data_IF_963422643818
#
_entry.id   IF_963422643818
#
_cell.length_a   1.000
_cell.length_b   1.000
_cell.length_c   1.000
_cell.angle_alpha   90.00
_cell.angle_beta   90.00
_cell.angle_gamma   90.00
#
_symmetry.space_group_name_H-M   'P 1'
#
loop_
_entity.id
_entity.type
_entity.pdbx_description
1 polymer ?
#
# COMPACT_ATOMS: atom_id res chain seq x y z
N UNK A 1 4.43 -14.18 10.86
CA UNK A 1 5.93 -15.03 11.55
C UNK A 1 4.77 -16.11 11.53
N UNK A 2 5.03 -17.35 10.84
CA UNK A 2 4.71 -18.69 10.83
C UNK A 2 5.18 -19.95 11.50
N UNK A 3 4.21 -20.89 12.22
CA UNK A 3 5.60 -21.69 12.92
C UNK A 3 4.15 -23.02 13.28
N UNK A 4 4.63 -24.07 13.62
CA UNK A 4 3.93 -25.16 13.96
C UNK A 4 3.67 -25.98 12.40
N UNK A 5 2.45 -26.22 12.49
CA UNK A 5 1.79 -27.28 11.63
C UNK A 5 1.58 -26.67 10.51
N UNK A 6 1.33 -24.88 10.82
CA UNK A 6 0.96 -23.88 9.62
C UNK A 6 2.25 -23.99 8.62
N UNK A 7 3.51 -24.20 8.94
CA UNK A 7 4.32 -24.14 8.44
C UNK A 7 5.00 -25.33 7.34
N UNK A 8 4.82 -26.51 8.41
CA UNK A 8 5.05 -27.65 7.94
C UNK A 8 4.78 -29.15 8.79
N UNK A 9 3.88 -30.20 8.17
CA UNK A 9 4.43 -31.10 8.96
C UNK A 9 5.56 -31.60 10.16
N UNK A 10 5.17 -31.56 11.35
CA UNK A 10 6.65 -31.62 12.74
C UNK A 10 5.95 -32.32 13.92
N UNK A 11 6.98 -32.42 14.74
CA UNK A 11 6.78 -33.17 16.04
C UNK A 11 6.09 -31.54 17.03
N UNK A 12 5.34 -32.45 18.04
CA UNK A 12 5.06 -31.11 18.87
C UNK A 12 5.85 -30.26 19.38
N UNK A 13 7.71 -31.11 19.84
CA UNK A 13 8.50 -30.55 20.43
C UNK A 13 9.04 -29.43 19.54
N UNK A 14 9.17 -29.53 18.22
CA UNK A 14 9.51 -28.43 17.23
C UNK A 14 8.32 -27.78 17.08
N UNK A 15 7.03 -27.49 17.46
CA UNK A 15 6.17 -26.74 17.09
C UNK A 15 6.23 -25.98 18.30
N UNK A 16 6.20 -26.37 19.66
CA UNK A 16 6.78 -25.65 20.84
C UNK A 16 7.68 -24.36 20.77
N UNK A 17 9.27 -25.06 20.17
CA UNK A 17 10.19 -24.01 20.07
C UNK A 17 9.42 -23.06 18.75
N UNK A 18 9.46 -23.60 18.19
CA UNK A 18 9.16 -22.43 16.62
C UNK A 18 7.86 -21.67 17.32
N UNK A 19 7.02 -21.95 17.97
CA UNK A 19 5.88 -20.82 18.41
C UNK A 19 6.68 -19.70 19.35
N UNK A 20 7.67 -20.37 20.35
CA UNK A 20 8.99 -19.65 21.67
C UNK A 20 9.31 -18.64 20.38
N UNK A 21 10.21 -19.19 19.56
CA UNK A 21 10.86 -18.38 18.43
C UNK A 21 10.29 -17.15 17.72
N UNK A 22 8.32 -17.45 17.41
CA UNK A 22 8.00 -16.92 16.67
C UNK A 22 7.29 -15.61 17.36
N UNK A 23 7.32 -15.85 18.44
CA UNK A 23 7.06 -14.97 19.49
C UNK A 23 7.88 -13.87 19.98
N UNK A 24 8.81 -14.82 20.34
CA UNK A 24 10.49 -13.60 20.45
C UNK A 24 10.18 -12.79 19.45
N UNK A 25 10.34 -13.10 17.74
CA UNK A 25 10.73 -12.42 16.65
C UNK A 25 9.45 -11.42 16.56
N UNK A 26 8.35 -11.56 17.09
CA UNK A 26 7.07 -10.88 17.46
C UNK A 26 7.45 -9.43 17.61
N UNK A 27 8.18 -9.98 19.57
CA UNK A 27 8.18 -9.01 20.41
C UNK A 27 9.30 -8.23 20.14
N UNK A 28 10.16 -8.02 18.98
CA UNK A 28 11.62 -7.44 18.37
C UNK A 28 10.72 -5.99 17.80
N UNK A 29 9.37 -6.39 17.22
CA UNK A 29 8.35 -5.34 16.40
C UNK A 29 7.56 -4.62 17.25
N UNK A 30 6.91 -5.55 17.99
CA UNK A 30 5.94 -5.05 18.97
C UNK A 30 6.59 -4.04 19.79
N UNK A 31 8.14 -4.24 20.52
CA UNK A 31 8.57 -3.26 21.87
C UNK A 31 8.84 -2.09 21.04
N UNK A 32 8.89 -1.78 19.69
CA UNK A 32 9.05 -0.49 19.11
C UNK A 32 8.08 0.37 19.39
N UNK A 33 8.32 1.94 19.57
CA UNK A 33 7.40 3.14 19.68
C UNK A 33 6.64 2.88 18.21
N UNK A 34 7.22 2.67 17.45
CA UNK A 34 6.88 3.34 16.54
C UNK A 34 7.37 2.36 15.07
N UNK A 35 6.11 1.50 14.37
CA UNK A 35 7.03 0.66 12.72
C UNK A 35 7.02 1.52 11.69
N UNK A 36 7.93 1.72 10.96
CA UNK A 36 8.02 2.19 9.61
C UNK A 36 7.09 1.10 8.68
N UNK A 37 5.81 1.89 8.07
CA UNK A 37 5.38 1.59 6.88
C UNK A 37 6.14 1.46 5.51
N UNK A 38 5.14 0.20 4.44
CA UNK A 38 5.98 0.28 3.68
C UNK A 38 5.41 1.55 2.46
N UNK A 39 6.72 2.15 1.34
CA UNK A 39 6.59 3.35 0.82
C UNK A 39 5.72 3.01 -0.29
N UNK A 40 5.14 1.85 -0.20
CA UNK A 40 4.92 1.71 -1.42
C UNK A 40 2.74 1.91 -1.08
N UNK A 41 2.43 3.34 -0.89
CA UNK A 41 1.08 3.70 -0.91
C UNK A 41 0.77 4.55 -2.08
N UNK A 42 -0.65 4.92 -2.30
CA UNK A 42 -0.80 5.82 -3.27
C UNK A 42 -1.07 7.20 -2.65
N UNK A 43 -1.00 7.74 -3.65
CA UNK A 43 -0.81 9.47 -3.88
C UNK A 43 -1.64 9.33 -5.06
N UNK A 44 -2.12 10.91 -4.50
CA UNK A 44 -3.06 12.03 -5.65
C UNK A 44 -2.36 12.66 -6.34
N UNK A 45 -2.61 13.31 -7.67
CA UNK A 45 -2.18 14.21 -8.39
C UNK A 45 -3.01 14.86 -8.37
N UNK A 46 -3.41 16.36 -7.47
CA UNK A 46 -4.50 17.27 -7.63
C UNK A 46 -4.66 18.22 -8.58
N UNK A 47 -3.99 17.91 -9.74
CA UNK A 47 -3.34 18.46 -11.35
C UNK A 47 -4.94 17.79 -11.45
N UNK A 48 -4.37 16.39 -11.53
CA UNK A 48 -5.56 15.60 -12.51
C UNK A 48 -6.78 14.91 -11.96
N UNK A 49 -7.01 15.09 -10.53
CA UNK A 49 -7.85 14.76 -9.36
C UNK A 49 -8.97 15.63 -9.70
N UNK A 50 -10.08 15.10 -10.11
CA UNK A 50 -11.22 15.83 -10.03
C UNK A 50 -12.71 15.54 -9.23
N UNK A 51 -12.10 14.81 -8.21
CA UNK A 51 -12.69 14.14 -6.95
C UNK A 51 -13.89 13.64 -7.64
N UNK A 52 -13.83 12.82 -8.59
CA UNK A 52 -14.97 12.10 -9.12
C UNK A 52 -15.25 10.84 -8.07
N UNK A 53 -14.54 10.25 -7.45
CA UNK A 53 -14.70 9.57 -6.24
C UNK A 53 -14.70 7.66 -7.01
N UNK A 54 -14.40 7.74 -7.73
CA UNK A 54 -14.24 6.53 -8.55
C UNK A 54 -13.10 5.65 -8.05
N UNK A 55 -12.40 5.78 -7.02
CA UNK A 55 -11.13 5.34 -6.49
C UNK A 55 -11.51 4.66 -5.28
N UNK A 56 -12.85 5.36 -4.44
CA UNK A 56 -12.92 4.93 -3.28
C UNK A 56 -13.76 3.92 -3.22
N UNK A 57 -14.67 3.30 -3.64
CA UNK A 57 -15.22 1.91 -3.99
C UNK A 57 -14.95 1.13 -3.84
N UNK A 58 -14.03 0.92 -4.88
CA UNK A 58 -12.97 -0.54 -5.54
C UNK A 58 -12.06 -0.77 -3.91
N UNK A 59 -12.07 0.22 -3.69
CA UNK A 59 -10.57 0.42 -2.65
C UNK A 59 -11.05 -0.74 -1.27
N UNK A 60 -10.05 -2.20 -1.26
CA UNK A 60 -10.54 -3.17 -0.10
C UNK A 60 -10.08 -2.59 0.48
N UNK A 61 -9.48 -1.43 1.42
CA UNK A 61 -9.00 -1.18 2.85
C UNK A 61 -9.51 0.04 2.98
N UNK A 62 -10.29 0.45 2.31
CA UNK A 62 -11.16 1.93 2.29
C UNK A 62 -10.30 3.01 2.77
N UNK A 63 -9.22 2.94 2.28
CA UNK A 63 -7.94 3.99 2.62
C UNK A 63 -8.15 5.47 2.25
N UNK A 64 -9.36 5.41 1.35
CA UNK A 64 -9.44 6.89 0.49
C UNK A 64 -10.90 7.17 0.97
N UNK A 65 -10.98 8.81 0.85
CA UNK A 65 -11.88 9.41 1.01
C UNK A 65 -12.27 10.89 0.67
N UNK A 66 -13.09 11.37 0.32
CA UNK A 66 -13.41 12.19 -0.61
C UNK A 66 -13.44 13.87 0.42
N UNK A 67 -12.23 14.56 -0.11
CA UNK A 67 -11.67 16.05 0.80
C UNK A 67 -12.51 16.58 -0.80
N UNK A 68 -13.34 17.97 0.30
CA UNK A 68 -13.39 19.17 -0.56
C UNK A 68 -13.16 20.77 0.78
N UNK A 69 -12.14 21.28 -0.23
CA UNK A 69 -11.41 21.95 -0.32
C UNK A 69 -11.69 23.75 -0.76
N UNK A 70 -11.38 24.87 -0.19
CA UNK A 70 -11.82 25.92 -1.15
C UNK A 70 -10.73 26.46 -2.47
N UNK A 71 -10.35 26.42 -2.89
CA UNK A 71 -8.84 26.85 -3.73
C UNK A 71 -9.75 27.68 -4.95
N UNK A 72 -8.89 29.13 -4.76
CA UNK A 72 -8.92 30.09 -5.20
C UNK A 72 -10.40 31.03 -5.04
N UNK A 73 -11.36 30.69 -4.41
CA UNK A 73 -12.78 31.21 -4.41
C UNK A 73 -13.88 30.47 -4.81
N UNK A 74 -13.03 28.64 -5.21
CA UNK A 74 -14.00 28.10 -5.52
C UNK A 74 -14.01 27.08 -4.82
N UNK A 75 -15.35 26.07 -4.91
CA UNK A 75 -14.62 24.58 -4.35
C UNK A 75 -14.02 23.68 -5.49
N UNK A 76 -13.22 22.90 -4.63
CA UNK A 76 -12.35 21.76 -5.69
C UNK A 76 -12.88 20.72 -4.64
N UNK A 77 -12.88 19.09 -5.47
CA UNK A 77 -12.53 18.17 -4.73
C UNK A 77 -11.64 17.48 -5.36
N UNK A 78 -10.95 16.75 -4.18
CA UNK A 78 -9.80 15.98 -4.43
C UNK A 78 -10.13 14.40 -3.79
N UNK A 79 -9.12 13.38 -3.52
CA UNK A 79 -9.17 12.23 -2.80
C UNK A 79 -8.50 12.47 -2.08
N UNK A 80 -8.31 12.12 -0.38
CA UNK A 80 -7.39 11.61 0.41
C UNK A 80 -6.76 10.40 0.78
N UNK A 81 -5.66 10.03 0.93
CA UNK A 81 -5.13 8.99 0.92
C UNK A 81 -4.77 8.68 2.13
N UNK A 82 -5.55 7.85 3.13
CA UNK A 82 -4.91 7.31 4.40
C UNK A 82 -3.64 6.10 4.76
N UNK A 83 -2.40 7.27 4.53
CA UNK A 83 -1.51 6.56 4.51
C UNK A 83 -1.14 5.12 5.14
N UNK A 84 -1.54 5.41 6.89
CA UNK A 84 -1.25 4.26 7.89
C UNK A 84 -2.38 3.26 7.28
N UNK A 85 -3.81 3.25 6.20
CA UNK A 85 -4.31 2.19 6.41
C UNK A 85 -3.97 1.63 4.50
N UNK A 86 -3.75 2.26 3.81
CA UNK A 86 -3.46 2.04 2.62
C UNK A 86 -2.51 1.29 2.44
N UNK A 87 -2.13 -0.25 1.25
CA UNK A 87 -1.41 -1.16 1.27
C UNK A 87 -0.88 -0.95 -0.26
N UNK A 88 -0.95 -0.34 -0.64
CA UNK A 88 -0.48 0.13 -2.04
C UNK A 88 -0.74 -1.00 -3.17
N UNK A 89 -2.49 -1.50 -2.97
CA UNK A 89 -2.85 -2.81 -4.00
C UNK A 89 -2.50 -2.29 -5.48
N UNK A 90 -2.97 -0.71 -5.83
CA UNK A 90 -2.87 -0.01 -7.14
C UNK A 90 -4.53 -0.71 -7.54
N UNK A 91 -5.87 -0.95 -7.10
CA UNK A 91 -6.88 -0.84 -6.68
C UNK A 91 -6.86 0.44 -8.19
N UNK A 92 -6.82 1.59 -6.93
CA UNK A 92 -7.31 2.62 -7.18
C UNK A 92 -6.97 3.43 -8.49
N UNK A 93 -5.76 2.99 -8.77
CA UNK A 93 -4.49 3.87 -10.05
C UNK A 93 -5.41 2.96 -10.81
N UNK A 94 -5.48 1.80 -11.36
CA UNK A 94 -6.39 1.00 -12.34
C UNK A 94 -7.97 1.47 -12.46
N UNK A 95 -8.42 2.09 -11.62
CA UNK A 95 -9.74 2.80 -11.98
C UNK A 95 -9.93 3.89 -12.26
N UNK A 96 -9.20 4.56 -12.08
CA UNK A 96 -9.15 6.34 -11.96
C UNK A 96 -8.83 6.56 -13.61
N UNK A 97 -10.06 7.27 -14.18
CA UNK A 97 -10.36 7.72 -15.54
C UNK A 97 -9.05 8.70 -16.05
N UNK A 98 -8.78 9.72 -14.54
CA UNK A 98 -8.21 10.95 -15.09
C UNK A 98 -6.50 10.70 -14.84
N UNK A 99 -6.05 9.07 -14.75
CA UNK A 99 -4.78 9.12 -13.90
C UNK A 99 -4.21 9.90 -12.47
N UNK A 100 -5.11 10.75 -12.04
CA UNK A 100 -4.82 11.50 -10.83
C UNK A 100 -4.85 10.95 -9.76
N UNK A 101 -4.30 8.97 -9.44
CA UNK A 101 -4.01 8.34 -8.36
C UNK A 101 -2.80 7.73 -9.27
N UNK A 102 -2.15 7.29 -8.34
CA UNK A 102 -0.59 6.57 -8.28
C UNK A 102 -0.32 5.65 -7.35
N UNK A 103 -0.04 4.44 -7.23
CA UNK A 103 1.19 3.60 -6.33
C UNK A 103 2.47 4.36 -6.42
N UNK A 104 3.13 4.66 -5.03
CA UNK A 104 4.59 5.09 -5.21
C UNK A 104 5.71 4.21 -5.98
N UNK A 105 6.43 4.35 -6.92
CA UNK A 105 7.31 3.34 -6.90
C UNK A 105 6.54 2.66 -9.05
N UNK A 106 5.35 3.16 -8.72
CA UNK A 106 4.59 2.11 -10.16
C UNK A 106 3.90 2.96 -11.47
N UNK A 107 4.27 3.69 -10.96
CA UNK A 107 4.04 4.88 -12.65
C UNK A 107 3.98 4.11 -13.86
N UNK A 108 3.33 3.98 -14.75
CA UNK A 108 3.85 3.66 -15.65
C UNK A 108 4.93 3.81 -16.96
N UNK A 109 5.51 4.68 -16.33
CA UNK A 109 7.12 5.15 -16.80
C UNK A 109 7.81 4.83 -16.23
N UNK A 110 7.77 4.66 -14.69
CA UNK A 110 8.93 4.07 -13.88
C UNK A 110 8.82 2.48 -14.09
N UNK A 111 7.80 1.74 -14.43
CA UNK A 111 7.56 0.81 -14.54
C UNK A 111 8.33 0.16 -15.89
N UNK A 112 8.19 1.06 -17.10
CA UNK A 112 8.76 0.93 -18.56
C UNK A 112 10.55 0.90 -18.45
N UNK A 113 10.63 2.21 -17.71
CA UNK A 113 12.21 2.12 -17.38
C UNK A 113 12.75 0.81 -16.26
N UNK A 114 12.35 0.40 -15.88
CA UNK A 114 12.53 -1.19 -15.24
C UNK A 114 12.11 -2.37 -15.90
N UNK A 115 11.86 -2.59 -16.99
CA UNK A 115 11.46 -3.11 -18.07
C UNK A 115 13.15 -2.72 -18.92
N UNK A 116 12.89 -1.91 -19.47
CA UNK A 116 14.27 -1.14 -20.19
C UNK A 116 15.63 -1.59 -19.81
N UNK A 117 15.63 -1.08 -18.66
CA UNK A 117 16.84 -1.74 -17.63
C UNK A 117 16.98 -3.18 -17.46
N UNK A 118 16.38 -3.75 -17.07
CA UNK A 118 15.92 -5.47 -16.93
C UNK A 118 16.52 -6.53 -18.55
N UNK A 119 16.43 -5.42 -19.44
CA UNK A 119 16.21 -6.12 -21.07
C UNK A 119 17.67 -5.34 -21.46
N UNK A 120 18.09 -4.84 -20.85
CA UNK A 120 19.47 -4.50 -21.51
C UNK A 120 20.43 -5.00 -20.72
N UNK A 121 20.52 -6.54 -20.80
CA UNK A 121 21.74 -7.14 -20.51
C UNK A 121 23.14 -6.96 -21.50
N UNK A 122 24.25 -6.71 -21.10
CA UNK A 122 25.40 -6.50 -21.75
C UNK A 122 25.52 -7.99 -22.13
#
# INVERSE_FOLDING_TARGET
FLCGLAHSPKSIDESIIQAQASASRASTILSKDEIELEANISFVLDENCDGCAYCIDPCPYKALTLLEYMKDGAIKKTVEVNESICKGCGTCQATCPKKGIYVRGFKPEQIASQVEAALVSD
#
